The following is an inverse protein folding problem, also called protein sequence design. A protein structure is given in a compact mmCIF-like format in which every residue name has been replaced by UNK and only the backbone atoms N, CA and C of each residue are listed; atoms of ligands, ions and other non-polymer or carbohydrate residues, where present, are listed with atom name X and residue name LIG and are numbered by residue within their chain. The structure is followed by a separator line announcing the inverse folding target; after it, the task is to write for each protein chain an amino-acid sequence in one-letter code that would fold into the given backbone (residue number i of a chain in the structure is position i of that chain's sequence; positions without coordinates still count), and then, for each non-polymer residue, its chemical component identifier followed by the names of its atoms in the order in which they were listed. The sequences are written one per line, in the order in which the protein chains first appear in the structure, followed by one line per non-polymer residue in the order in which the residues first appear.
data_IF_924369681706
#
_entry.id   IF_924369681706
#
_cell.length_a   1.000
_cell.length_b   1.000
_cell.length_c   1.000
_cell.angle_alpha   90.00
_cell.angle_beta   90.00
_cell.angle_gamma   90.00
#
_symmetry.space_group_name_H-M   'P 1'
#
loop_
_entity.id
_entity.type
_entity.pdbx_description
1 polymer ?
#
# COMPACT_ATOMS: atom_id res chain seq x y z
N UNK A 1 9.62 15.52 25.02
CA UNK A 1 11.07 14.48 24.58
C UNK A 1 10.97 13.25 26.32
N UNK A 2 10.74 11.75 25.83
CA UNK A 2 10.32 11.31 27.51
C UNK A 2 11.81 11.22 27.38
N UNK A 3 12.03 10.36 28.71
CA UNK A 3 13.02 9.38 29.23
C UNK A 3 14.03 9.05 28.33
N UNK A 4 15.42 9.03 28.59
CA UNK A 4 16.24 8.12 27.77
C UNK A 4 16.24 8.03 26.11
N UNK A 5 15.48 8.95 25.91
CA UNK A 5 15.10 9.57 23.76
C UNK A 5 16.67 10.06 23.33
N UNK A 6 17.10 9.61 22.71
CA UNK A 6 18.11 9.58 22.01
C UNK A 6 17.83 10.60 20.60
N UNK A 7 18.47 11.96 20.40
CA UNK A 7 18.27 12.38 19.01
C UNK A 7 19.47 13.06 18.63
N UNK A 8 19.65 12.20 17.32
CA UNK A 8 20.77 12.91 16.71
C UNK A 8 21.01 14.17 16.17
N UNK A 9 22.21 14.44 15.14
CA UNK A 9 22.45 15.95 14.50
C UNK A 9 21.37 16.04 13.53
N UNK A 10 21.63 17.18 13.52
CA UNK A 10 20.70 17.80 12.19
C UNK A 10 19.06 17.44 12.08
N UNK A 11 18.84 16.68 13.20
CA UNK A 11 17.08 15.77 13.37
C UNK A 11 16.01 17.10 13.51
N UNK A 12 15.02 17.73 12.34
CA UNK A 12 14.11 18.76 13.50
C UNK A 12 12.90 18.07 13.88
N UNK A 13 12.45 18.39 15.10
CA UNK A 13 11.78 18.31 15.83
C UNK A 13 10.02 19.26 16.25
N UNK A 14 9.71 19.52 15.34
CA UNK A 14 8.03 20.51 15.10
C UNK A 14 7.77 20.52 16.51
N UNK A 15 7.18 21.80 16.41
CA UNK A 15 6.01 22.15 17.72
C UNK A 15 4.91 21.13 18.20
N UNK A 16 4.92 21.03 19.12
CA UNK A 16 3.40 20.35 20.15
C UNK A 16 4.20 19.03 19.82
N UNK A 17 5.29 18.44 19.17
CA UNK A 17 5.27 16.76 18.98
C UNK A 17 6.11 16.20 20.40
N UNK A 18 5.47 15.21 20.01
CA UNK A 18 5.97 13.99 21.26
C UNK A 18 6.43 13.11 21.20
N UNK A 19 7.67 13.01 21.76
CA UNK A 19 8.66 11.60 21.75
C UNK A 19 8.65 11.28 23.00
N UNK A 20 8.53 9.55 22.52
CA UNK A 20 8.65 8.72 23.78
C UNK A 20 10.12 8.37 24.57
N UNK A 21 9.65 7.94 25.59
CA UNK A 21 10.74 6.86 26.42
C UNK A 21 11.63 5.96 25.20
N UNK A 22 13.04 6.19 25.53
CA UNK A 22 13.44 5.03 25.04
C UNK A 22 14.10 5.60 23.28
N UNK A 23 12.98 6.56 22.55
CA UNK A 23 13.18 6.07 21.38
C UNK A 23 14.56 7.45 20.93
N UNK A 24 14.93 6.14 19.85
CA UNK A 24 15.68 6.65 18.92
C UNK A 24 15.35 7.52 17.78
N UNK A 25 15.92 8.68 17.65
CA UNK A 25 15.68 9.40 16.14
C UNK A 25 17.08 9.44 15.26
N UNK A 26 17.17 9.27 14.64
CA UNK A 26 18.59 9.24 13.72
C UNK A 26 18.98 10.26 13.19
N UNK A 27 20.16 10.55 12.35
CA UNK A 27 20.14 12.29 11.90
C UNK A 27 20.04 12.40 10.81
N UNK A 28 19.25 13.45 10.75
CA UNK A 28 18.88 14.05 9.47
C UNK A 28 17.41 13.99 9.52
N UNK A 29 17.05 13.00 9.97
CA UNK A 29 15.09 12.97 10.44
C UNK A 29 14.37 14.18 10.47
N UNK A 30 13.44 14.09 9.78
CA UNK A 30 12.50 15.42 10.12
C UNK A 30 11.07 14.98 10.42
N UNK A 31 10.69 15.38 11.69
CA UNK A 31 9.21 15.27 12.53
C UNK A 31 8.88 16.51 12.68
N UNK A 32 7.86 16.61 11.47
CA UNK A 32 6.71 17.85 11.71
C UNK A 32 5.82 17.82 13.11
N UNK A 33 5.34 19.22 12.79
CA UNK A 33 4.52 19.20 14.10
C UNK A 33 3.21 18.48 14.77
N UNK A 34 3.39 18.82 15.85
CA UNK A 34 1.78 18.11 16.22
C UNK A 34 2.14 16.30 16.20
N UNK A 35 3.21 15.84 15.60
CA UNK A 35 3.56 14.85 15.84
C UNK A 35 3.58 14.01 16.87
N UNK A 36 3.22 12.83 17.15
CA UNK A 36 3.26 11.96 18.50
C UNK A 36 4.09 10.77 18.10
N UNK A 37 5.25 9.80 18.59
CA UNK A 37 6.19 9.22 18.74
C UNK A 37 6.29 8.51 19.67
N UNK A 38 5.65 7.33 20.36
CA UNK A 38 5.80 6.46 21.41
C UNK A 38 7.03 5.65 22.16
N UNK A 39 6.86 5.01 22.84
CA UNK A 39 8.54 4.62 23.47
C UNK A 39 9.37 3.71 23.08
N UNK A 40 10.44 3.68 23.00
CA UNK A 40 11.17 2.67 21.64
C UNK A 40 10.85 2.70 20.76
N UNK A 41 10.80 3.62 19.70
CA UNK A 41 10.66 3.74 18.55
C UNK A 41 12.06 3.65 18.00
N UNK A 42 12.39 3.39 17.04
CA UNK A 42 13.65 3.77 16.18
C UNK A 42 13.09 4.40 14.75
N UNK A 43 13.09 5.40 14.94
CA UNK A 43 13.69 6.34 13.16
C UNK A 43 15.35 6.77 12.54
N UNK A 44 15.12 5.79 10.98
CA UNK A 44 16.07 5.92 10.58
C UNK A 44 16.39 7.29 9.84
N UNK A 45 17.93 7.37 9.46
CA UNK A 45 17.98 8.52 8.86
C UNK A 45 17.27 9.18 7.65
N UNK A 46 16.94 10.34 7.62
CA UNK A 46 16.33 10.77 6.22
C UNK A 46 15.11 10.45 6.45
N UNK A 47 14.40 10.07 7.28
CA UNK A 47 12.82 9.74 7.50
C UNK A 47 12.09 11.24 7.57
N UNK A 48 11.02 11.26 6.91
CA UNK A 48 9.92 12.39 7.45
C UNK A 48 8.68 12.14 7.84
N UNK A 49 8.81 12.33 8.84
CA UNK A 49 7.39 11.91 9.43
C UNK A 49 6.14 13.42 9.87
N UNK A 50 5.19 13.51 9.34
CA UNK A 50 4.41 14.49 9.36
C UNK A 50 4.54 15.45 7.80
N UNK A 51 5.08 14.87 7.06
CA UNK A 51 4.75 15.74 5.57
C UNK A 51 3.35 15.95 5.60
N UNK A 52 2.67 17.11 4.45
CA UNK A 52 1.35 17.23 4.06
C UNK A 52 1.84 15.75 2.58
N UNK A 53 0.19 15.48 2.85
CA UNK A 53 -0.60 14.23 1.98
C UNK A 53 -0.75 15.08 0.51
N UNK A 54 -0.53 14.09 -0.41
CA UNK A 54 -0.95 14.34 -1.78
C UNK A 54 -2.72 14.52 -1.82
N UNK A 55 -2.56 16.22 -1.42
CA UNK A 55 -4.39 16.35 -1.39
C UNK A 55 -4.45 17.73 -2.41
N UNK A 56 -5.25 17.46 -3.93
CA UNK A 56 -5.59 18.93 -4.52
C UNK A 56 -6.82 18.95 -5.10
N UNK A 57 -7.71 19.48 -4.86
CA UNK A 57 -8.49 20.25 -6.17
C UNK A 57 -8.54 20.10 -7.42
N UNK A 58 -8.88 19.71 -8.28
CA UNK A 58 -8.85 20.22 -9.90
C UNK A 58 -10.03 21.30 -9.77
N UNK A 59 -10.32 22.61 -10.96
CA UNK A 59 -10.75 23.24 -10.64
C UNK A 59 -10.39 24.43 -11.97
N UNK A 60 -10.77 24.53 -13.27
CA UNK A 60 -10.29 25.32 -14.44
C UNK A 60 -8.87 24.91 -14.62
N UNK A 61 -8.88 23.61 -15.11
CA UNK A 61 -7.69 23.11 -15.53
C UNK A 61 -6.02 23.56 -14.52
N UNK A 62 -6.65 23.65 -13.45
CA UNK A 62 -5.63 24.22 -12.47
C UNK A 62 -5.32 23.36 -11.07
N UNK A 63 -4.46 22.88 -10.33
CA UNK A 63 -4.31 22.05 -9.33
C UNK A 63 -4.66 23.02 -7.97
N UNK A 64 -5.61 23.34 -7.10
CA UNK A 64 -5.40 23.87 -5.72
C UNK A 64 -4.74 22.95 -4.84
N UNK A 65 -4.00 23.14 -4.56
CA UNK A 65 -3.72 22.46 -2.88
C UNK A 65 -4.68 22.55 -1.57
N UNK A 66 -4.94 20.87 -1.31
CA UNK A 66 -5.78 20.39 -0.26
C UNK A 66 -4.85 21.13 1.12
N UNK A 67 -4.79 22.09 2.25
CA UNK A 67 -3.88 21.85 3.54
C UNK A 67 -4.12 20.66 4.26
N UNK A 68 -3.10 20.04 4.72
CA UNK A 68 -3.04 19.10 5.46
C UNK A 68 -2.82 19.57 6.48
N UNK A 69 -4.04 19.57 7.48
CA UNK A 69 -4.09 19.68 8.88
C UNK A 69 -4.39 18.99 10.06
N UNK A 70 -4.55 17.35 9.99
CA UNK A 70 -4.44 16.83 10.80
C UNK A 70 -2.84 15.82 10.90
N UNK A 71 -2.52 15.17 11.46
CA UNK A 71 -1.58 15.03 12.43
C UNK A 71 -0.72 13.26 12.44
N UNK A 72 0.13 12.70 12.48
CA UNK A 72 0.53 11.27 12.39
C UNK A 72 1.05 10.94 13.78
N UNK A 73 0.48 10.02 14.60
CA UNK A 73 0.30 8.59 15.57
C UNK A 73 1.70 7.81 15.38
N UNK A 74 2.23 7.25 15.61
CA UNK A 74 3.52 6.06 15.96
C UNK A 74 3.70 5.76 17.33
N UNK A 75 3.21 4.48 17.07
CA UNK A 75 2.64 3.82 18.67
C UNK A 75 4.25 3.62 19.25
N UNK A 76 4.31 2.63 20.22
CA UNK A 76 5.82 2.02 20.74
C UNK A 76 6.13 1.16 19.93
N UNK A 77 7.69 0.67 19.90
CA UNK A 77 8.20 -0.26 19.41
C UNK A 77 7.94 -0.26 17.61
N UNK A 78 7.87 1.02 16.91
CA UNK A 78 8.10 0.94 15.95
C UNK A 78 9.40 1.04 15.37
N UNK A 79 9.30 0.55 13.93
CA UNK A 79 10.84 1.15 13.50
C UNK A 79 10.42 1.65 12.23
N UNK A 80 11.55 2.46 11.44
CA UNK A 80 10.97 3.24 10.43
C UNK A 80 12.22 3.29 9.58
N UNK A 81 12.38 2.88 8.58
CA UNK A 81 13.80 2.73 7.66
C UNK A 81 13.63 4.26 7.00
N UNK A 82 15.61 4.11 6.27
CA UNK A 82 15.63 5.05 6.32
C UNK A 82 14.48 5.88 5.08
N UNK A 83 14.79 7.40 4.51
CA UNK A 83 14.15 8.01 3.52
C UNK A 83 12.76 7.69 3.60
N UNK A 84 12.04 6.89 4.55
CA UNK A 84 10.79 6.51 4.06
C UNK A 84 9.96 8.06 4.66
N UNK A 85 8.60 8.31 4.48
CA UNK A 85 8.32 8.88 4.58
C UNK A 85 6.45 8.62 5.00
N UNK A 86 6.17 9.54 5.82
CA UNK A 86 4.78 9.23 6.23
C UNK A 86 3.97 10.66 6.52
N UNK A 87 3.01 10.30 5.85
CA UNK A 87 2.11 12.14 5.65
C UNK A 87 1.46 11.91 6.46
N UNK A 88 1.12 13.27 6.54
CA UNK A 88 0.19 13.89 8.00
C UNK A 88 -1.21 13.27 7.56
N UNK A 89 -2.27 13.24 8.25
CA UNK A 89 -4.02 12.77 7.70
C UNK A 89 -4.17 14.37 7.51
N UNK A 90 -5.28 14.14 6.75
CA UNK A 90 -5.99 15.55 5.70
C UNK A 90 -6.59 16.74 6.80
N UNK A 91 -7.48 16.44 7.87
CA UNK A 91 -8.27 16.67 8.30
C UNK A 91 -7.51 16.80 9.54
N UNK A 92 -8.27 17.91 10.81
CA UNK A 92 -8.18 18.41 12.05
C UNK A 92 -8.97 16.95 12.89
N UNK A 93 -8.38 16.58 13.86
CA UNK A 93 -8.70 15.45 14.44
C UNK A 93 -8.66 14.12 14.42
N UNK A 94 -7.80 14.11 13.05
CA UNK A 94 -7.37 12.48 12.15
C UNK A 94 -6.14 12.47 12.04
N UNK A 95 -5.42 11.69 12.27
CA UNK A 95 -4.47 10.43 12.12
C UNK A 95 -4.33 9.84 11.38
N UNK A 96 -2.85 9.89 10.57
CA UNK A 96 -1.97 8.82 10.03
C UNK A 96 -1.14 7.68 11.29
N UNK A 97 -1.92 6.31 11.28
CA UNK A 97 -1.60 5.63 12.27
C UNK A 97 -0.28 4.36 12.20
N UNK A 98 0.63 3.98 12.81
CA UNK A 98 1.21 3.10 12.60
C UNK A 98 0.91 2.25 14.38
N UNK A 99 1.01 1.24 14.09
CA UNK A 99 0.00 0.52 15.42
C UNK A 99 1.28 -0.40 15.76
N UNK A 100 1.50 -0.51 16.85
CA UNK A 100 3.01 -0.73 18.28
C UNK A 100 3.60 -2.17 16.97
N UNK A 101 4.81 -2.07 17.16
CA UNK A 101 5.31 -3.39 17.07
C UNK A 101 5.94 -3.34 15.42
N UNK A 102 5.15 -2.22 14.66
CA UNK A 102 5.10 -2.62 13.37
C UNK A 102 6.87 -1.85 13.11
N UNK A 103 7.24 -2.99 11.62
CA UNK A 103 8.71 -2.68 11.06
C UNK A 103 8.52 -2.04 9.57
N UNK A 104 8.43 -0.72 9.04
CA UNK A 104 9.02 -0.59 7.91
C UNK A 104 10.32 -0.01 7.45
N UNK A 105 10.79 -0.82 6.56
CA UNK A 105 12.06 -0.83 5.67
C UNK A 105 12.56 0.67 4.99
N UNK A 106 13.23 0.49 4.17
CA UNK A 106 13.58 2.43 3.55
C UNK A 106 13.04 2.43 2.85
N UNK A 107 12.65 3.15 2.14
CA UNK A 107 12.04 4.35 0.75
C UNK A 107 10.54 3.66 1.08
N UNK A 108 10.17 4.23 2.07
CA UNK A 108 8.29 3.40 2.14
C UNK A 108 7.50 4.36 1.89
N UNK A 109 6.88 5.00 1.17
CA UNK A 109 5.62 5.60 1.18
C UNK A 109 4.41 5.66 1.96
N UNK A 110 3.68 6.11 3.02
CA UNK A 110 2.56 6.02 3.72
C UNK A 110 1.64 7.41 3.39
N UNK A 111 0.98 7.37 2.84
CA UNK A 111 -0.23 8.39 2.17
C UNK A 111 -1.32 8.78 3.46
N UNK A 112 -1.41 9.80 3.32
CA UNK A 112 -2.69 10.68 4.69
C UNK A 112 -3.33 9.79 4.73
N UNK A 113 -3.94 9.79 6.14
CA UNK A 113 -5.19 8.65 6.59
C UNK A 113 -5.08 7.30 6.41
N UNK A 114 -3.99 6.62 6.08
CA UNK A 114 -3.51 5.47 6.59
C UNK A 114 -3.21 5.06 7.77
N UNK A 115 -4.05 4.04 8.16
CA UNK A 115 -3.89 3.23 9.24
C UNK A 115 -3.31 1.99 9.13
N UNK A 116 -2.27 1.71 10.03
CA UNK A 116 -1.44 0.44 9.60
C UNK A 116 -1.65 -0.57 11.59
N UNK A 117 -2.05 -1.88 11.10
CA UNK A 117 -2.05 -2.59 12.20
C UNK A 117 -0.48 -2.80 13.04
N UNK A 118 -0.73 -3.73 14.07
CA UNK A 118 0.51 -3.76 15.05
C UNK A 118 1.01 -5.26 14.33
N UNK A 119 2.54 -4.71 14.64
CA UNK A 119 3.46 -5.96 14.28
C UNK A 119 3.46 -6.47 12.80
N UNK A 120 3.24 -5.25 11.89
CA UNK A 120 3.42 -5.73 10.50
C UNK A 120 4.79 -5.45 9.63
N UNK A 121 4.88 -5.70 8.91
CA UNK A 121 6.62 -5.82 8.42
C UNK A 121 6.03 -5.69 6.69
N UNK A 122 6.36 -4.20 6.31
CA UNK A 122 6.89 -3.72 5.34
C UNK A 122 8.05 -3.34 4.62
N UNK A 123 8.41 -3.97 3.81
CA UNK A 123 9.60 -3.83 3.05
C UNK A 123 9.65 -2.74 2.13
N UNK A 124 11.11 -2.51 1.72
CA UNK A 124 11.44 -1.07 0.85
C UNK A 124 10.49 -0.70 -0.05
N UNK A 125 10.03 -0.09 -0.56
CA UNK A 125 9.85 0.56 -1.59
C UNK A 125 8.07 0.47 -2.06
N UNK A 126 7.77 0.09 -0.80
CA UNK A 126 6.15 -0.44 -0.56
C UNK A 126 5.44 1.15 -1.05
N UNK A 127 4.38 1.08 -1.55
CA UNK A 127 3.58 2.61 -1.80
C UNK A 127 2.08 2.49 -1.10
N UNK A 128 1.45 2.96 0.15
CA UNK A 128 0.30 2.86 0.56
C UNK A 128 -0.32 4.15 0.59
N UNK A 129 -1.24 4.11 -0.75
CA UNK A 129 -2.08 5.15 -1.23
C UNK A 129 -3.09 5.66 0.31
N UNK A 130 -3.76 6.97 -0.20
CA UNK A 130 -4.27 7.96 1.19
C UNK A 130 -5.97 7.04 1.75
N UNK A 131 -6.01 6.91 2.98
CA UNK A 131 -7.43 6.47 3.44
C UNK A 131 -6.93 4.64 3.41
N UNK A 132 -6.05 4.14 3.68
CA UNK A 132 -6.15 2.91 3.57
C UNK A 132 -6.28 2.31 5.14
N UNK A 133 -6.40 0.82 4.83
CA UNK A 133 -6.69 0.28 6.05
C UNK A 133 -6.01 -0.75 6.00
N UNK A 134 -4.46 -1.42 7.45
CA UNK A 134 -3.90 -2.61 7.19
C UNK A 134 -4.21 -3.04 8.68
N UNK A 135 -4.45 -4.43 8.85
CA UNK A 135 -4.63 -5.06 9.50
C UNK A 135 -3.77 -5.27 10.44
N UNK A 136 -3.76 -6.23 11.50
CA UNK A 136 -2.31 -6.61 12.25
C UNK A 136 -1.70 -7.71 11.87
N UNK A 137 -0.36 -7.77 12.13
CA UNK A 137 0.71 -9.10 11.86
C UNK A 137 0.63 -8.83 9.85
N UNK A 138 0.14 -8.11 9.29
CA UNK A 138 0.54 -8.27 7.92
C UNK A 138 1.54 -8.04 7.35
N UNK A 139 1.92 -8.93 6.40
CA UNK A 139 3.37 -9.00 5.46
C UNK A 139 3.22 -7.96 4.01
N UNK A 140 4.39 -7.33 4.11
CA UNK A 140 4.06 -6.23 2.73
C UNK A 140 5.37 -6.36 2.28
N UNK A 141 5.53 -7.40 0.73
CA UNK A 141 7.08 -7.62 0.55
C UNK A 141 7.60 -6.42 -0.75
N UNK A 142 8.53 -6.66 -0.92
CA UNK A 142 9.02 -5.22 -1.65
C UNK A 142 8.72 -5.00 -3.16
N UNK A 143 8.48 -3.34 -2.76
CA UNK A 143 7.80 -2.54 -4.22
C UNK A 143 6.29 -3.15 -4.48
N UNK A 144 5.50 -3.45 -2.93
CA UNK A 144 3.92 -4.08 -2.99
C UNK A 144 3.47 -2.21 -3.64
N UNK A 145 2.44 -2.22 -4.30
CA UNK A 145 1.50 -0.89 -4.49
C UNK A 145 -0.30 -1.24 -3.86
N UNK A 146 -0.33 -0.52 -3.16
CA UNK A 146 -2.03 -0.19 -2.83
C UNK A 146 -2.64 0.55 -3.22
N UNK A 147 -3.80 0.69 -3.54
CA UNK A 147 -4.53 1.83 -3.80
C UNK A 147 -5.41 1.93 -2.62
N UNK A 148 -5.79 3.44 -3.24
CA UNK A 148 -6.29 4.02 -1.93
C UNK A 148 -7.74 3.78 -1.65
N UNK A 149 -8.65 4.01 -0.49
CA UNK A 149 -8.89 3.94 0.68
C UNK A 149 -9.41 2.35 0.54
N UNK A 150 -8.73 1.18 0.71
CA UNK A 150 -8.97 -0.24 0.60
C UNK A 150 -8.79 -0.28 2.24
N UNK A 151 -9.56 -2.01 2.37
CA UNK A 151 -8.64 -2.49 3.81
C UNK A 151 -7.67 -3.76 3.15
N UNK A 152 -7.05 -4.04 3.93
CA UNK A 152 -6.11 -5.15 3.68
C UNK A 152 -6.50 -6.16 5.39
N UNK A 153 -7.35 -7.24 5.64
CA UNK A 153 -7.30 -7.49 6.97
C UNK A 153 -6.10 -8.04 7.61
N UNK A 154 -6.49 -9.39 8.52
CA UNK A 154 -5.40 -9.55 9.31
C UNK A 154 -4.35 -10.64 8.81
N UNK A 155 -3.38 -11.06 9.28
CA UNK A 155 -2.48 -12.00 8.96
C UNK A 155 -2.06 -12.64 7.30
N UNK A 156 -1.98 -11.26 6.43
CA UNK A 156 -1.64 -11.35 4.96
C UNK A 156 -0.66 -10.85 4.67
N UNK A 157 -0.40 -11.88 3.56
CA UNK A 157 0.82 -11.55 3.27
C UNK A 157 0.54 -11.30 1.89
N UNK A 158 1.65 -10.11 1.47
CA UNK A 158 1.78 -9.96 -0.31
C UNK A 158 3.22 -9.86 -0.49
N UNK A 159 3.03 -10.56 -1.27
CA UNK A 159 4.34 -10.93 -2.20
C UNK A 159 4.98 -9.85 -3.56
N UNK A 160 6.13 -9.56 -3.51
CA UNK A 160 7.13 -8.68 -3.74
C UNK A 160 6.03 -8.36 -5.46
N UNK A 161 6.22 -6.79 -5.94
CA UNK A 161 5.68 -6.39 -7.03
C UNK A 161 4.25 -6.70 -7.16
N UNK A 162 3.21 -6.55 -6.00
CA UNK A 162 1.81 -7.05 -6.26
C UNK A 162 1.24 -5.29 -6.24
N UNK A 163 0.44 -5.37 -7.25
CA UNK A 163 -0.66 -4.22 -7.24
C UNK A 163 -1.81 -4.73 -6.49
N UNK A 164 -2.24 -3.91 -5.68
CA UNK A 164 -3.70 -4.69 -4.76
C UNK A 164 -4.50 -3.22 -5.12
N UNK A 165 -5.94 -3.71 -5.52
CA UNK A 165 -6.78 -2.67 -6.55
C UNK A 165 -8.45 -2.99 -5.59
N UNK A 166 -8.34 -4.11 -4.76
CA UNK A 166 -9.13 -4.67 -4.17
C UNK A 166 -9.27 -4.75 -2.63
N UNK A 167 -10.02 -4.72 -1.67
CA UNK A 167 -10.10 -5.14 -0.13
C UNK A 167 -9.61 -6.48 0.08
N UNK A 168 -9.07 -6.80 0.82
CA UNK A 168 -8.22 -8.34 0.95
C UNK A 168 -9.11 -8.47 2.48
N UNK A 169 -9.76 -9.75 2.54
CA UNK A 169 -10.24 -10.38 4.15
C UNK A 169 -9.40 -10.66 5.06
N UNK A 170 -9.62 -11.05 6.07
CA UNK A 170 -8.48 -11.20 7.25
C UNK A 170 -8.36 -12.88 6.78
N UNK A 171 -6.80 -13.15 6.72
CA UNK A 171 -6.81 -14.23 6.43
C UNK A 171 -7.21 -15.12 5.07
N UNK A 172 -6.76 -14.53 4.07
CA UNK A 172 -6.89 -14.63 2.88
C UNK A 172 -5.72 -15.58 2.37
N UNK A 173 -4.35 -15.33 3.28
CA UNK A 173 -3.12 -16.11 2.93
C UNK A 173 -2.08 -15.41 1.65
N UNK A 174 -1.42 -16.02 0.65
CA UNK A 174 -0.85 -15.28 0.27
C UNK A 174 -1.52 -15.32 -0.90
N UNK A 175 -0.60 -13.69 -1.11
CA UNK A 175 -0.91 -12.77 -2.52
C UNK A 175 -0.55 -12.23 -3.63
N UNK A 176 -0.33 -12.66 -4.69
CA UNK A 176 0.84 -12.71 -5.42
C UNK A 176 0.03 -11.65 -6.89
N UNK A 177 0.89 -11.11 -7.74
CA UNK A 177 0.30 -10.43 -8.86
C UNK A 177 1.32 -10.08 -9.62
N UNK A 178 2.53 -10.78 -10.69
CA UNK A 178 3.17 -10.34 -11.44
C UNK A 178 4.79 -11.26 -10.92
N UNK A 179 4.62 -12.39 -11.19
CA UNK A 179 6.07 -13.26 -11.26
C UNK A 179 6.89 -12.71 -12.56
N UNK A 180 8.57 -12.82 -11.70
CA UNK A 180 9.16 -12.69 -13.25
C UNK A 180 9.42 -14.06 -13.98
N UNK A 181 9.26 -13.84 -15.39
CA UNK A 181 9.68 -15.01 -16.19
C UNK A 181 10.46 -14.65 -16.96
N UNK A 182 11.17 -15.84 -18.00
CA UNK A 182 12.34 -15.48 -19.04
C UNK A 182 11.22 -14.32 -19.89
N UNK A 183 12.40 -13.60 -20.87
CA UNK A 183 11.56 -12.20 -21.44
C UNK A 183 10.77 -12.87 -22.33
N UNK A 184 11.48 -14.09 -23.24
CA UNK A 184 10.78 -14.77 -24.28
C UNK A 184 9.51 -15.22 -24.02
N UNK A 185 9.04 -15.80 -22.96
CA UNK A 185 8.06 -16.33 -22.22
C UNK A 185 7.20 -15.48 -21.86
N UNK A 186 7.38 -14.25 -21.25
CA UNK A 186 6.58 -13.42 -20.78
C UNK A 186 6.13 -12.70 -22.34
N UNK A 187 6.84 -12.19 -23.24
CA UNK A 187 6.50 -11.77 -24.34
C UNK A 187 5.01 -12.85 -25.03
N UNK A 188 5.39 -14.25 -25.03
CA UNK A 188 4.26 -15.14 -25.43
C UNK A 188 2.98 -14.73 -24.86
N UNK A 189 3.48 -14.92 -22.97
CA UNK A 189 1.88 -14.73 -22.37
C UNK A 189 1.50 -13.58 -22.26
N UNK A 190 2.45 -12.27 -23.09
CA UNK A 190 1.22 -11.07 -23.35
C UNK A 190 0.74 -11.01 -24.41
N UNK A 191 1.11 -12.04 -25.59
CA UNK A 191 0.52 -11.82 -26.97
C UNK A 191 -0.89 -12.84 -26.80
N UNK A 192 -0.74 -13.38 -25.74
CA UNK A 192 -1.92 -14.65 -25.25
C UNK A 192 -2.76 -14.55 -24.87
N UNK A 193 -2.62 -13.33 -23.33
CA UNK A 193 -3.78 -12.48 -23.03
C UNK A 193 -4.29 -11.58 -24.31
N UNK A 194 -3.42 -10.88 -25.06
CA UNK A 194 -3.99 -9.81 -25.91
C UNK A 194 -5.10 -10.45 -26.83
N UNK A 195 -4.54 -12.18 -26.98
CA UNK A 195 -5.30 -12.64 -27.86
C UNK A 195 -6.61 -12.87 -27.41
N UNK A 196 -6.82 -13.01 -26.40
CA UNK A 196 -7.73 -13.67 -25.32
C UNK A 196 -9.57 -13.34 -25.46
N UNK A 197 -9.76 -12.30 -25.54
CA UNK A 197 -11.15 -11.43 -26.44
C UNK A 197 -11.22 -12.40 -27.63
N UNK A 198 -10.54 -12.01 -28.64
CA UNK A 198 -10.94 -12.70 -29.89
C UNK A 198 -11.13 -14.08 -29.72
N UNK A 199 -10.39 -14.96 -29.23
CA UNK A 199 -10.26 -16.46 -28.88
C UNK A 199 -11.77 -16.65 -28.32
N UNK A 200 -12.36 -16.03 -27.28
CA UNK A 200 -13.22 -16.23 -26.70
C UNK A 200 -14.70 -16.05 -27.56
N UNK A 201 -14.65 -15.07 -28.95
CA UNK A 201 -15.13 -14.72 -30.03
C UNK A 201 -15.47 -15.78 -30.87
N UNK A 202 -14.45 -16.10 -31.09
CA UNK A 202 -14.17 -17.58 -32.26
C UNK A 202 -15.09 -18.80 -31.43
N UNK A 203 -14.74 -18.84 -30.19
CA UNK A 203 -15.59 -20.07 -29.49
C UNK A 203 -16.60 -19.77 -29.22
N UNK A 204 -17.09 -18.47 -29.32
CA UNK A 204 -18.69 -18.31 -29.50
C UNK A 204 -19.66 -19.00 -30.08
N UNK A 205 -19.07 -18.35 -31.78
CA UNK A 205 -19.24 -18.39 -33.40
C UNK A 205 -19.16 -20.16 -33.44
N UNK A 206 -18.22 -20.85 -32.76
CA UNK A 206 -18.23 -22.09 -33.35
C UNK A 206 -19.09 -22.58 -32.27
N UNK A 207 -19.50 -22.68 -31.74
CA UNK A 207 -20.38 -22.99 -30.76
C UNK A 207 -21.79 -23.14 -30.92
N UNK A 208 -22.08 -21.74 -31.25
CA UNK A 208 -22.71 -21.25 -32.73
C UNK A 208 -23.57 -22.46 -33.88
N UNK A 209 -22.51 -22.35 -35.05
CA UNK A 209 -22.12 -23.19 -35.90
C UNK A 209 -22.47 -24.84 -35.39
N UNK A 210 -21.81 -24.85 -34.13
CA UNK A 210 -22.41 -26.99 -33.75
C UNK A 210 -23.39 -26.40 -33.71
N UNK A 211 -24.78 -25.63 -32.82
CA UNK A 211 -25.74 -25.87 -32.63
C UNK A 211 -26.89 -25.82 -33.75
N UNK A 212 -26.33 -24.55 -34.83
CA UNK A 212 -26.99 -25.15 -36.17
C UNK A 212 -27.05 -26.30 -36.79
N UNK A 213 -25.61 -26.45 -36.64
CA UNK A 213 -25.26 -28.04 -37.32
C UNK A 213 -26.22 -29.38 -36.69
N UNK A 214 -26.35 -29.42 -35.34
CA UNK A 214 -27.17 -30.05 -34.70
C UNK A 214 -28.78 -30.04 -34.86
N UNK A 215 -28.86 -28.96 -34.94
CA UNK A 215 -30.48 -28.73 -35.08
C UNK A 215 -30.53 -29.03 -36.99
N UNK A 216 -29.56 -29.07 -37.88
CA UNK A 216 -29.95 -29.02 -38.94
C UNK A 216 -30.10 -30.81 -39.18
N UNK A 217 -28.82 -31.32 -38.72
CA UNK A 217 -28.95 -32.83 -38.44
C UNK A 217 -30.30 -33.50 -37.94
N UNK A 218 -31.06 -32.99 -36.83
CA UNK A 218 -32.21 -33.68 -36.32
C UNK A 218 -33.47 -33.13 -37.15
N UNK A 219 -33.79 -32.32 -37.82
CA UNK A 219 -34.33 -32.09 -39.11
C UNK A 219 -33.71 -32.98 -40.39
N UNK A 220 -33.12 -33.23 -40.73
CA UNK A 220 -33.07 -34.31 -41.51
C UNK A 220 -32.92 -35.89 -41.36
N UNK A 221 -33.18 -35.91 -40.21
CA UNK A 221 -33.11 -37.23 -39.67
C UNK A 221 -32.19 -38.29 -39.34
N UNK A 222 -30.89 -37.56 -39.66
CA UNK A 222 -29.45 -37.77 -39.05
C UNK A 222 -29.50 -37.50 -38.31
N UNK A 223 -29.99 -38.73 -36.89
CA UNK A 223 -29.28 -38.65 -35.36
C UNK A 223 -29.99 -39.47 -34.72
N UNK A 224 -30.15 -40.86 -34.66
CA UNK A 224 -30.20 -41.68 -33.44
C UNK A 224 -29.25 -42.33 -32.81
#
# INVERSE_FOLDING_TARGET
IGDQAVISPFTYIGSKSKIGCQTRIHASVTVREEVSIGDRAIVHNGAVIGSDGFGFATFEDQHHKIPQIGTVVIEDDVEIGANTTVDRAALANTATVIGQGTKIDNLVQIAHNVEIGKHCRIAAQVGISGSTKIGDYVTLAGQVGIAGHLTIGDHNVILARSGITKNIPDNAGIISGFPARLHRDELKAQAQARRSSQINRELQDLRQQITELEAALKQNGIGN
#
